data_IF_886876945966
#
_entry.id   IF_886876945966
#
_cell.length_a   1.000
_cell.length_b   1.000
_cell.length_c   1.000
_cell.angle_alpha   90.00
_cell.angle_beta   90.00
_cell.angle_gamma   90.00
#
_symmetry.space_group_name_H-M   'P 1'
#
loop_
_entity.id
_entity.type
_entity.pdbx_description
1 polymer ?
#
# COMPACT_ATOMS: atom_id res chain seq x y z
N UNK A 1 34.14 17.11 -10.80
CA UNK A 1 32.99 17.68 -10.85
C UNK A 1 32.83 18.01 -9.13
N UNK A 2 32.15 18.32 -8.39
CA UNK A 2 31.76 18.84 -7.21
C UNK A 2 30.99 17.64 -6.80
N UNK A 3 31.30 16.46 -5.77
CA UNK A 3 30.70 15.83 -5.28
C UNK A 3 28.73 16.29 -4.85
N UNK A 4 28.87 17.34 -4.33
CA UNK A 4 27.60 17.69 -4.19
C UNK A 4 26.49 17.98 -5.76
N UNK A 5 26.98 18.32 -6.41
CA UNK A 5 26.47 18.16 -7.44
C UNK A 5 25.99 17.01 -8.05
N UNK A 6 26.02 16.02 -8.21
CA UNK A 6 25.92 15.28 -8.37
C UNK A 6 24.87 14.15 -7.82
N UNK A 7 24.79 14.17 -6.20
CA UNK A 7 23.85 14.36 -5.38
C UNK A 7 22.84 15.03 -5.73
N UNK A 8 22.72 16.10 -5.74
CA UNK A 8 21.34 17.15 -6.46
C UNK A 8 20.99 16.85 -7.51
N UNK A 9 21.79 16.39 -8.35
CA UNK A 9 21.05 15.74 -9.96
C UNK A 9 20.26 14.42 -9.84
N UNK A 10 21.22 13.79 -8.99
CA UNK A 10 20.08 12.49 -8.43
C UNK A 10 18.70 12.77 -7.85
N UNK A 11 18.84 14.03 -6.93
CA UNK A 11 17.70 13.73 -6.36
C UNK A 11 16.76 14.94 -7.44
N UNK A 12 17.12 15.87 -7.88
CA UNK A 12 16.06 16.59 -8.84
C UNK A 12 15.18 15.75 -9.42
N UNK A 13 14.92 14.84 -9.84
CA UNK A 13 13.59 14.42 -10.47
C UNK A 13 12.70 14.00 -9.19
N UNK A 14 13.14 13.61 -8.26
CA UNK A 14 12.18 13.21 -6.59
C UNK A 14 11.88 14.65 -6.17
N UNK A 15 13.12 15.41 -6.09
CA UNK A 15 12.03 16.60 -5.93
C UNK A 15 10.89 17.36 -6.55
N UNK A 16 11.45 17.35 -7.93
CA UNK A 16 10.30 17.85 -8.97
C UNK A 16 9.29 17.14 -8.74
N UNK A 17 9.26 15.45 -8.40
CA UNK A 17 8.25 15.06 -8.34
C UNK A 17 7.26 15.45 -6.94
N UNK A 18 8.13 15.34 -5.79
CA UNK A 18 7.40 16.09 -4.85
C UNK A 18 6.75 17.40 -4.72
N UNK A 19 7.75 18.29 -5.64
CA UNK A 19 7.28 19.46 -5.53
C UNK A 19 5.93 19.91 -6.16
N UNK A 20 5.47 18.52 -7.64
CA UNK A 20 4.62 18.84 -8.55
C UNK A 20 3.24 17.88 -7.58
N UNK A 21 3.42 16.87 -7.50
CA UNK A 21 2.82 15.84 -7.04
C UNK A 21 2.07 15.95 -5.42
N UNK A 22 3.21 16.85 -4.46
CA UNK A 22 2.89 16.84 -3.06
C UNK A 22 2.83 18.19 -2.65
N UNK A 23 3.52 18.91 -2.81
CA UNK A 23 3.65 20.91 -2.33
C UNK A 23 2.58 21.33 -3.36
N UNK A 24 2.29 20.96 -4.62
CA UNK A 24 1.59 21.97 -5.11
C UNK A 24 0.03 21.90 -4.65
N UNK A 25 -0.54 20.41 -4.60
CA UNK A 25 -2.00 19.99 -3.92
C UNK A 25 -1.99 20.66 -2.66
N UNK A 26 -1.00 20.53 -2.00
CA UNK A 26 -1.19 21.20 -0.16
C UNK A 26 -1.16 22.43 0.15
N UNK A 27 -0.11 23.05 -1.45
CA UNK A 27 -0.39 24.78 -1.33
C UNK A 27 -1.92 25.06 -1.70
N UNK A 28 -2.37 24.56 -2.45
CA UNK A 28 -3.47 24.73 -3.32
C UNK A 28 -4.35 24.12 -2.63
N UNK A 29 -4.32 23.38 -1.54
CA UNK A 29 -5.92 23.11 -0.65
C UNK A 29 -5.65 23.90 0.67
N UNK A 30 -4.18 24.29 1.20
CA UNK A 30 -4.42 25.62 1.65
C UNK A 30 -4.95 26.86 1.36
N UNK A 31 -4.57 27.35 0.40
CA UNK A 31 -4.99 28.79 -0.18
C UNK A 31 -6.39 28.40 -0.36
N UNK A 32 -6.99 27.39 -0.73
CA UNK A 32 -8.65 27.53 -0.81
C UNK A 32 -9.32 27.20 0.65
N UNK A 33 -8.51 26.76 1.67
CA UNK A 33 -8.75 26.82 2.92
C UNK A 33 -9.34 27.98 3.46
N UNK A 34 -8.79 29.44 3.21
CA UNK A 34 -8.66 30.39 3.51
C UNK A 34 -9.13 31.15 2.39
N UNK A 35 -9.88 30.78 1.36
CA UNK A 35 -10.10 31.86 0.12
C UNK A 35 -12.08 31.57 0.34
N UNK A 36 -12.89 32.65 0.03
CA UNK A 36 -14.38 32.29 -0.36
C UNK A 36 -14.39 32.28 -1.58
N UNK A 37 -15.96 31.73 -2.17
CA UNK A 37 -16.13 31.44 -3.26
C UNK A 37 -16.28 33.02 -4.12
N UNK A 38 -15.66 34.69 -3.43
CA UNK A 38 -15.31 35.22 -3.99
C UNK A 38 -14.28 36.16 -3.96
N UNK A 39 -13.12 35.33 -3.47
CA UNK A 39 -11.45 35.27 -3.69
C UNK A 39 -10.90 36.02 -2.17
N UNK A 40 -11.73 36.59 -1.45
CA UNK A 40 -11.31 37.52 0.01
C UNK A 40 -10.64 36.09 0.77
N UNK A 41 -10.04 36.89 2.04
CA UNK A 41 -9.71 35.85 2.96
C UNK A 41 -10.43 35.93 4.03
N UNK A 42 -10.83 34.48 4.48
CA UNK A 42 -12.10 34.28 5.41
C UNK A 42 -11.75 33.29 6.04
N UNK A 43 -12.06 33.10 7.27
CA UNK A 43 -12.08 31.88 8.30
C UNK A 43 -13.51 31.07 8.27
N UNK A 44 -14.62 31.23 7.65
CA UNK A 44 -15.76 30.69 7.48
C UNK A 44 -15.49 29.34 6.98
N UNK A 45 -14.51 28.54 6.55
CA UNK A 45 -14.90 27.38 6.70
C UNK A 45 -14.39 26.69 7.67
N UNK A 46 -13.58 27.33 8.14
CA UNK A 46 -12.92 26.88 9.98
C UNK A 46 -14.25 27.03 10.98
N UNK A 47 -14.80 27.94 10.97
CA UNK A 47 -15.43 28.30 12.28
C UNK A 47 -16.98 27.13 11.90
N UNK A 48 -17.08 27.30 10.44
CA UNK A 48 -18.04 25.83 10.16
C UNK A 48 -17.75 24.23 10.57
N UNK A 49 -16.21 24.02 10.20
CA UNK A 49 -15.48 23.30 10.67
C UNK A 49 -15.73 23.05 12.35
N UNK A 50 -15.46 23.82 13.27
CA UNK A 50 -15.46 23.98 14.61
C UNK A 50 -16.65 23.74 15.20
N UNK A 51 -17.73 24.51 14.64
CA UNK A 51 -19.50 24.31 14.92
C UNK A 51 -19.71 23.19 14.50
N UNK A 52 -18.96 22.24 13.99
CA UNK A 52 -19.85 20.37 14.04
C UNK A 52 -19.44 19.62 14.93
N UNK A 53 -20.45 19.51 15.10
CA UNK A 53 -20.61 18.25 16.38
C UNK A 53 -19.45 16.68 16.09
N UNK A 54 -19.26 16.43 14.68
CA UNK A 54 -18.46 15.52 14.44
C UNK A 54 -16.90 15.56 14.56
N UNK A 55 -16.75 16.78 14.14
CA UNK A 55 -15.35 17.54 14.10
C UNK A 55 -14.08 17.42 15.08
N UNK A 56 -14.44 17.45 16.59
CA UNK A 56 -13.28 17.00 17.47
C UNK A 56 -13.34 15.69 17.87
N UNK A 57 -14.53 14.97 17.46
CA UNK A 57 -13.98 13.32 17.17
C UNK A 57 -13.63 12.76 16.33
N UNK A 58 -13.56 13.53 15.16
CA UNK A 58 -12.74 13.39 13.64
C UNK A 58 -11.05 13.36 14.05
N UNK A 59 -11.09 15.10 14.72
CA UNK A 59 -9.91 15.22 15.03
C UNK A 59 -8.85 14.38 15.95
N UNK A 60 -9.60 13.84 16.75
CA UNK A 60 -9.35 12.69 17.77
C UNK A 60 -9.42 11.42 17.06
N UNK A 61 -9.52 10.56 16.44
CA UNK A 61 -9.61 10.33 15.61
C UNK A 61 -8.48 9.98 14.96
N UNK A 62 -8.15 10.60 13.94
CA UNK A 62 -7.17 10.58 13.46
C UNK A 62 -5.41 11.20 13.97
N UNK A 63 -6.00 11.48 14.87
CA UNK A 63 -4.60 11.80 16.65
C UNK A 63 -4.24 10.42 16.73
N UNK A 64 -4.63 9.46 17.45
CA UNK A 64 -4.92 8.19 17.14
C UNK A 64 -4.32 7.27 16.43
N UNK A 65 -4.82 7.09 15.24
CA UNK A 65 -4.59 6.50 14.09
C UNK A 65 -3.09 7.18 13.82
N UNK A 66 -2.71 8.20 13.95
CA UNK A 66 -1.34 8.78 13.82
C UNK A 66 -0.38 7.87 14.79
N UNK A 67 -1.05 8.22 16.29
CA UNK A 67 -0.29 7.46 16.91
C UNK A 67 0.24 5.95 17.28
N UNK A 68 -1.02 5.15 16.37
CA UNK A 68 -0.72 3.92 16.44
C UNK A 68 0.01 3.59 15.07
N UNK A 69 0.03 4.20 13.85
CA UNK A 69 0.76 3.76 12.62
C UNK A 69 1.79 3.87 12.79
N UNK A 70 2.51 4.85 13.18
CA UNK A 70 3.42 5.47 13.20
C UNK A 70 4.34 4.38 14.20
N UNK A 71 4.31 4.28 15.50
CA UNK A 71 4.93 3.03 16.12
C UNK A 71 4.91 1.90 15.46
N UNK A 72 4.02 1.33 15.04
CA UNK A 72 3.70 -0.16 14.48
C UNK A 72 4.70 -0.08 13.30
N UNK A 73 4.89 1.07 12.49
CA UNK A 73 5.64 1.09 10.96
C UNK A 73 7.22 1.14 11.55
N UNK A 74 7.31 1.59 13.10
CA UNK A 74 8.86 1.61 12.94
C UNK A 74 9.26 0.04 13.92
N UNK A 75 8.60 -0.49 14.49
CA UNK A 75 8.62 -1.85 14.96
C UNK A 75 8.59 -2.62 14.37
N UNK A 76 7.86 -2.68 13.09
CA UNK A 76 7.85 -3.44 11.74
C UNK A 76 8.89 -3.50 11.12
N UNK A 77 9.68 -1.93 10.85
CA UNK A 77 10.84 -2.06 10.00
C UNK A 77 11.78 -2.54 10.95
N UNK A 78 12.06 -2.57 12.31
CA UNK A 78 13.18 -2.72 13.17
C UNK A 78 12.73 -4.61 12.81
N UNK A 79 11.92 -5.34 13.33
CA UNK A 79 11.69 -6.28 13.30
C UNK A 79 11.70 -6.70 11.76
N UNK A 80 11.52 -6.30 10.98
CA UNK A 80 12.08 -7.05 9.27
C UNK A 80 13.89 -6.57 9.11
N UNK A 81 14.13 -5.61 9.86
CA UNK A 81 15.55 -5.89 9.51
C UNK A 81 16.41 -6.59 10.59
N UNK A 82 15.83 -7.15 12.02
CA UNK A 82 16.22 -7.53 13.17
C UNK A 82 16.13 -9.44 13.04
N UNK A 83 14.94 -9.94 12.28
CA UNK A 83 14.60 -10.79 12.27
C UNK A 83 15.18 -12.08 11.80
N UNK A 84 15.58 -12.03 10.67
CA UNK A 84 17.13 -12.44 10.20
C UNK A 84 17.89 -12.43 10.19
N UNK A 85 18.85 -11.24 10.68
CA UNK A 85 20.46 -11.43 11.50
C UNK A 85 20.14 -12.65 13.11
N UNK A 86 18.97 -12.41 13.50
CA UNK A 86 18.82 -12.89 14.61
C UNK A 86 18.84 -14.45 14.39
N UNK A 87 18.85 -14.92 13.54
CA UNK A 87 18.85 -16.43 12.56
C UNK A 87 19.77 -16.73 12.25
N UNK A 88 21.14 -15.90 12.82
CA UNK A 88 22.21 -15.98 12.07
C UNK A 88 22.58 -15.96 10.94
N UNK A 89 21.18 -15.14 9.83
CA UNK A 89 21.52 -15.01 8.50
C UNK A 89 21.63 -13.48 7.70
N UNK A 90 22.24 -13.27 6.57
CA UNK A 90 22.20 -11.81 6.28
C UNK A 90 21.09 -11.41 5.76
N UNK A 91 20.76 -9.69 6.45
CA UNK A 91 19.50 -8.68 6.02
C UNK A 91 18.86 -9.03 4.90
N UNK A 92 17.62 -9.70 5.19
CA UNK A 92 16.41 -9.48 4.04
C UNK A 92 16.04 -8.26 3.22
N UNK A 93 15.71 -7.40 4.16
CA UNK A 93 16.01 -6.20 3.41
C UNK A 93 16.58 -5.18 3.81
N UNK A 94 17.44 -4.34 2.78
CA UNK A 94 18.04 -2.98 3.65
C UNK A 94 16.83 -1.93 3.55
N UNK A 95 17.57 -1.22 4.07
CA UNK A 95 16.79 0.39 4.64
C UNK A 95 16.58 1.18 3.33
N UNK A 96 17.06 0.76 2.56
CA UNK A 96 17.02 1.35 0.51
C UNK A 96 15.93 0.55 0.41
N UNK A 97 15.91 -0.69 0.63
CA UNK A 97 14.40 -1.60 -0.36
C UNK A 97 13.12 -0.79 0.90
N UNK A 98 13.21 -0.77 1.94
CA UNK A 98 12.25 -0.34 2.83
C UNK A 98 11.11 0.92 2.28
N UNK A 99 12.50 1.97 2.24
CA UNK A 99 12.07 3.26 1.32
C UNK A 99 11.28 3.08 0.57
N UNK A 100 12.15 2.31 -0.58
CA UNK A 100 11.25 2.00 -1.80
C UNK A 100 9.65 1.49 -1.82
N UNK A 101 9.61 0.91 -0.71
CA UNK A 101 8.37 0.19 -0.53
C UNK A 101 7.22 1.17 -0.02
N UNK A 102 7.75 1.74 0.80
CA UNK A 102 7.12 3.21 1.61
C UNK A 102 6.46 3.98 0.21
N UNK A 103 7.72 4.24 -0.93
CA UNK A 103 7.13 4.93 -1.59
C UNK A 103 6.46 4.18 -2.79
N UNK A 104 6.09 3.44 -2.68
CA UNK A 104 4.82 2.63 -3.42
C UNK A 104 3.86 2.39 -2.84
N UNK A 105 3.68 1.66 -1.23
CA UNK A 105 2.57 2.05 -0.19
C UNK A 105 2.03 3.26 -0.26
N UNK A 106 2.52 4.03 -0.29
CA UNK A 106 1.27 5.46 -0.04
C UNK A 106 1.27 5.74 -0.76
N UNK A 107 1.84 6.12 -1.52
CA UNK A 107 0.61 6.43 -3.03
C UNK A 107 0.31 5.62 -3.83
N UNK A 108 0.07 4.57 -3.30
CA UNK A 108 -0.86 3.23 -4.11
C UNK A 108 -2.36 3.33 -3.00
N UNK A 109 -2.27 3.63 -1.90
CA UNK A 109 -3.17 3.80 -0.77
C UNK A 109 -3.62 5.04 -1.06
N UNK A 110 -3.09 6.38 -1.45
CA UNK A 110 -3.88 7.51 -0.88
C UNK A 110 -4.55 7.37 -3.01
N UNK A 111 -3.96 7.57 -3.59
CA UNK A 111 -4.81 7.44 -5.09
C UNK A 111 -5.53 6.08 -5.04
N UNK A 112 -5.16 5.06 -4.84
CA UNK A 112 -6.09 4.00 -5.19
C UNK A 112 -7.41 3.82 -4.54
N UNK A 113 -7.42 3.96 -3.36
CA UNK A 113 -8.46 4.55 -2.54
C UNK A 113 -9.65 5.85 -2.40
N UNK A 114 -8.37 7.06 -3.03
CA UNK A 114 -9.20 8.14 -3.09
C UNK A 114 -9.98 8.19 -4.66
N UNK A 115 -9.58 7.34 -5.53
CA UNK A 115 -9.97 7.43 -6.89
C UNK A 115 -11.02 6.41 -7.05
N UNK A 116 -11.46 5.12 -5.94
CA UNK A 116 -12.32 4.26 -6.04
C UNK A 116 -13.58 4.84 -5.93
N UNK A 117 -14.68 4.57 -6.79
CA UNK A 117 -16.16 4.76 -6.89
C UNK A 117 -16.66 4.39 -5.81
N UNK A 118 -17.57 5.32 -5.44
CA UNK A 118 -18.41 5.36 -3.90
C UNK A 118 -19.08 3.75 -4.43
N UNK A 119 -19.46 2.54 -3.63
CA UNK A 119 -20.23 1.75 -4.39
C UNK A 119 -21.63 2.15 -3.97
N UNK A 120 -22.13 1.51 -5.53
CA UNK A 120 -23.61 1.77 -5.88
C UNK A 120 -24.49 1.17 -4.85
N UNK A 121 -24.25 0.65 -3.59
CA UNK A 121 -25.20 0.45 -2.41
C UNK A 121 -24.92 0.92 -1.34
N UNK A 122 -24.27 2.04 -0.94
CA UNK A 122 -23.63 3.14 -0.47
C UNK A 122 -24.70 3.83 0.17
N UNK A 123 -25.56 4.48 -0.12
CA UNK A 123 -26.80 5.17 0.09
C UNK A 123 -27.93 4.02 0.24
N UNK A 124 -28.08 2.82 -0.12
CA UNK A 124 -28.59 1.74 0.41
C UNK A 124 -28.39 1.06 2.09
N UNK A 125 -27.24 1.24 1.97
CA UNK A 125 -26.46 0.79 3.48
C UNK A 125 -27.14 1.74 4.97
N UNK A 126 -28.01 1.24 5.84
CA UNK A 126 -28.18 2.11 6.51
C UNK A 126 -27.02 3.00 7.09
N UNK A 127 -26.85 4.04 7.75
CA UNK A 127 -25.96 4.94 8.32
C UNK A 127 -24.80 4.51 9.73
N UNK A 128 -24.02 4.04 9.48
CA UNK A 128 -22.93 3.36 10.61
C UNK A 128 -23.53 4.21 11.55
N UNK A 129 -23.11 3.47 12.72
CA UNK A 129 -23.86 3.52 14.69
C UNK A 129 -22.57 4.98 14.74
N UNK A 130 -22.74 5.98 15.30
CA UNK A 130 -21.16 6.67 15.48
C UNK A 130 -20.67 6.22 16.84
N UNK A 131 -20.66 4.83 17.28
CA UNK A 131 -20.47 4.19 18.24
C UNK A 131 -19.34 3.55 18.29
N UNK A 132 -19.16 3.08 16.59
CA UNK A 132 -17.78 2.57 16.36
C UNK A 132 -16.48 3.50 16.04
N UNK A 133 -15.53 2.90 16.60
CA UNK A 133 -14.37 3.58 15.99
C UNK A 133 -13.96 3.67 14.53
N UNK A 134 -13.67 4.00 14.35
CA UNK A 134 -13.14 4.13 12.89
C UNK A 134 -12.61 3.09 12.00
N UNK A 135 -12.00 2.41 12.77
CA UNK A 135 -11.27 1.15 12.41
C UNK A 135 -11.88 0.08 13.52
N UNK A 136 -12.75 -0.57 13.18
CA UNK A 136 -13.32 -1.77 13.99
C UNK A 136 -11.68 -2.84 14.00
N UNK A 137 -11.37 -3.10 15.33
CA UNK A 137 -10.33 -4.09 16.03
C UNK A 137 -10.37 -5.49 14.91
N UNK A 138 -11.52 -5.70 14.43
CA UNK A 138 -11.79 -7.08 13.50
C UNK A 138 -10.95 -6.64 12.35
N UNK A 139 -11.36 -5.69 11.69
CA UNK A 139 -10.58 -5.03 10.40
C UNK A 139 -9.11 -4.58 10.26
N UNK A 140 -8.77 -3.92 11.57
CA UNK A 140 -7.22 -4.27 11.70
C UNK A 140 -6.34 -5.02 11.96
N UNK A 141 -7.23 -6.35 12.54
CA UNK A 141 -6.66 -7.84 12.95
C UNK A 141 -6.49 -8.43 11.75
N UNK A 142 -7.08 -8.24 10.57
CA UNK A 142 -7.41 -9.30 9.33
C UNK A 142 -6.26 -8.30 8.53
N UNK A 143 -6.10 -6.72 8.22
CA UNK A 143 -4.57 -6.33 7.79
C UNK A 143 -3.19 -6.85 8.19
N UNK A 144 -3.46 -6.67 9.45
CA UNK A 144 -2.14 -7.17 10.43
C UNK A 144 -2.03 -8.55 9.83
N UNK A 145 -3.24 -9.72 9.98
CA UNK A 145 -2.78 -10.50 9.56
C UNK A 145 -2.47 -11.17 8.17
N UNK A 146 -2.96 -10.58 7.02
CA UNK A 146 -2.99 -10.30 5.72
C UNK A 146 -1.12 -9.77 5.26
N UNK A 147 -0.79 -8.76 6.31
CA UNK A 147 0.42 -8.66 5.94
C UNK A 147 1.56 -9.84 6.48
N UNK A 148 1.44 -10.07 7.84
CA UNK A 148 2.19 -10.99 8.52
C UNK A 148 2.30 -12.55 7.54
N UNK A 149 1.26 -12.84 7.19
CA UNK A 149 1.33 -14.11 6.09
C UNK A 149 1.88 -14.31 5.30
N UNK A 150 1.63 -12.76 3.97
CA UNK A 150 2.99 -12.68 2.56
C UNK A 150 4.30 -12.16 3.65
N UNK A 151 4.27 -12.07 4.93
CA UNK A 151 6.39 -11.71 5.79
C UNK A 151 6.41 -12.87 5.54
N UNK A 152 5.88 -13.94 6.16
CA UNK A 152 6.30 -15.19 6.53
C UNK A 152 6.49 -16.33 4.82
N UNK A 153 5.78 -15.92 4.00
CA UNK A 153 6.00 -16.17 2.48
C UNK A 153 7.08 -16.00 2.16
N UNK A 154 7.41 -14.54 2.09
CA UNK A 154 8.86 -14.04 1.90
C UNK A 154 9.92 -14.69 2.44
N UNK A 155 9.80 -14.53 3.51
CA UNK A 155 10.90 -15.14 4.82
C UNK A 155 11.30 -16.35 4.45
N UNK A 156 10.16 -17.47 4.30
CA UNK A 156 10.12 -18.70 4.01
C UNK A 156 11.38 -18.75 2.51
N UNK A 157 10.59 -18.17 1.37
CA UNK A 157 11.38 -17.77 0.20
C UNK A 157 12.82 -17.71 0.52
N UNK A 158 13.01 -16.39 0.87
CA UNK A 158 14.21 -16.18 0.52
C UNK A 158 15.06 -16.88 1.77
N UNK A 159 14.55 -17.90 2.75
CA UNK A 159 15.75 -18.63 3.58
C UNK A 159 16.49 -19.80 2.84
N UNK A 160 14.68 -20.39 1.96
CA UNK A 160 15.50 -21.24 0.98
C UNK A 160 16.08 -21.02 0.04
N UNK A 161 16.11 -19.57 -0.66
CA UNK A 161 17.00 -19.36 -1.53
C UNK A 161 18.74 -19.52 -0.76
N UNK A 162 18.78 -18.90 -0.18
CA UNK A 162 20.09 -19.18 0.73
C UNK A 162 20.38 -20.12 1.03
N UNK A 163 19.84 -21.33 1.25
CA UNK A 163 20.01 -23.14 1.59
C UNK A 163 20.11 -23.58 0.13
N UNK A 164 19.55 -22.75 -0.72
CA UNK A 164 20.50 -23.73 -2.00
C UNK A 164 21.64 -22.34 -2.43
N UNK A 165 22.51 -21.85 -1.55
CA UNK A 165 23.56 -21.03 -1.64
C UNK A 165 23.60 -20.25 -2.95
N UNK A 166 21.98 -19.49 -3.28
CA UNK A 166 22.16 -18.47 -3.90
C UNK A 166 22.87 -17.30 -4.04
N UNK A 167 23.10 -16.60 -4.74
CA UNK A 167 23.94 -15.38 -4.05
C UNK A 167 23.23 -13.99 -3.57
N UNK A 168 23.80 -13.54 -2.72
CA UNK A 168 22.76 -12.65 -1.78
C UNK A 168 21.96 -11.50 -2.60
N UNK A 169 22.73 -10.94 -3.51
CA UNK A 169 21.68 -10.02 -4.35
C UNK A 169 20.38 -10.39 -4.57
N UNK A 170 20.87 -12.12 -5.29
CA UNK A 170 19.56 -12.21 -6.00
C UNK A 170 18.60 -12.96 -5.26
N UNK A 171 18.94 -13.08 -4.09
CA UNK A 171 17.88 -13.91 -3.05
C UNK A 171 16.84 -13.01 -2.56
N UNK A 172 17.77 -11.28 -2.26
CA UNK A 172 17.13 -10.16 -1.99
C UNK A 172 16.19 -9.93 -3.12
N UNK A 173 16.72 -9.57 -4.61
CA UNK A 173 15.76 -9.50 -6.05
C UNK A 173 14.69 -9.97 -5.39
N UNK A 174 14.48 -11.63 -5.32
CA UNK A 174 13.38 -12.38 -5.37
C UNK A 174 12.77 -12.27 -3.83
N UNK A 175 13.36 -12.53 -2.64
CA UNK A 175 12.18 -11.31 -1.97
C UNK A 175 11.12 -10.36 -2.03
N UNK A 176 11.88 -9.25 -2.48
CA UNK A 176 11.73 -8.04 -3.16
C UNK A 176 10.41 -8.16 -4.30
N UNK A 177 10.92 -8.92 -4.94
CA UNK A 177 9.67 -8.93 -6.00
C UNK A 177 8.52 -9.35 -5.62
N UNK A 178 8.67 -10.92 -4.95
CA UNK A 178 7.57 -11.25 -3.91
C UNK A 178 7.10 -10.43 -3.12
N UNK A 179 8.29 -9.64 -2.74
CA UNK A 179 7.11 -8.96 -1.84
C UNK A 179 5.93 -7.91 -2.29
N UNK A 180 6.76 -6.79 -3.21
CA UNK A 180 5.83 -5.94 -4.29
C UNK A 180 4.79 -6.69 -5.15
N UNK A 181 4.87 -8.09 -5.61
CA UNK A 181 3.80 -8.53 -6.17
C UNK A 181 2.63 -8.90 -5.40
N UNK A 182 2.89 -9.26 -4.31
CA UNK A 182 2.22 -9.49 -2.38
C UNK A 182 1.35 -8.41 -2.58
N UNK A 183 1.73 -7.24 -2.14
CA UNK A 183 1.55 -5.88 -1.75
C UNK A 183 0.60 -5.19 -2.73
N UNK A 184 0.56 -5.69 -4.56
CA UNK A 184 -0.10 -5.48 -5.30
C UNK A 184 -1.57 -6.21 -5.02
N UNK A 185 -1.28 -7.66 -4.80
CA UNK A 185 -2.48 -8.30 -4.54
C UNK A 185 -3.44 -7.80 -2.95
N UNK A 186 -2.23 -7.66 -2.26
CA UNK A 186 -3.24 -6.96 -1.10
C UNK A 186 -4.48 -6.24 -1.09
N UNK A 187 -3.60 -4.66 -1.91
CA UNK A 187 -4.57 -3.46 -3.22
C UNK A 187 -5.81 -4.13 -3.15
N UNK A 188 -5.51 -5.34 -4.20
CA UNK A 188 -6.73 -5.61 -4.82
C UNK A 188 -7.80 -6.37 -3.75
N UNK A 189 -7.07 -7.53 -3.20
CA UNK A 189 -7.81 -7.94 -1.68
C UNK A 189 -8.77 -6.75 -0.94
N UNK A 190 -7.75 -5.43 -0.63
CA UNK A 190 -8.55 -4.68 0.49
C UNK A 190 -9.60 -4.11 -0.40
N UNK A 191 -9.47 -3.76 -1.78
CA UNK A 191 -10.49 -3.03 -2.47
C UNK A 191 -12.05 -3.49 -2.38
N UNK A 192 -11.85 -4.86 -2.15
CA UNK A 192 -13.50 -5.71 -2.10
C UNK A 192 -13.35 -6.68 -0.62
N UNK A 193 -12.80 -5.91 0.33
CA UNK A 193 -13.30 -6.87 1.72
C UNK A 193 -14.71 -8.04 1.83
N UNK A 194 -15.62 -7.93 1.21
CA UNK A 194 -16.88 -8.22 1.49
C UNK A 194 -17.17 -9.11 0.15
N UNK A 195 -16.23 -9.29 -0.70
CA UNK A 195 -16.55 -9.56 -2.28
C UNK A 195 -15.02 -10.74 -2.82
N UNK A 196 -15.22 -11.64 -3.18
CA UNK A 196 -13.69 -12.42 -3.90
C UNK A 196 -14.07 -11.53 -5.30
N UNK A 197 -12.73 -11.55 -5.35
CA UNK A 197 -12.02 -10.94 -6.59
C UNK A 197 -12.35 -11.11 -8.26
N UNK A 198 -13.22 -12.39 -8.40
CA UNK A 198 -13.87 -12.54 -9.42
C UNK A 198 -15.51 -12.13 -9.34
N UNK A 199 -16.08 -11.42 -8.15
CA UNK A 199 -16.75 -10.73 -8.44
C UNK A 199 -16.73 -9.59 -8.19
N UNK A 200 -15.81 -8.75 -7.96
CA UNK A 200 -15.31 -7.19 -8.06
C UNK A 200 -14.58 -6.90 -8.86
N UNK A 201 -15.70 -5.71 -9.33
CA UNK A 201 -15.10 -5.22 -10.68
C UNK A 201 -14.21 -4.25 -10.63
N UNK A 202 -12.90 -4.69 -11.65
CA UNK A 202 -11.65 -4.02 -11.66
C UNK A 202 -11.98 -2.51 -12.78
N UNK A 203 -13.84 -2.61 -13.15
CA UNK A 203 -14.07 -1.17 -13.76
C UNK A 203 -14.54 0.02 -12.82
N UNK A 204 -14.00 0.75 -13.11
CA UNK A 204 -14.85 1.91 -12.33
C UNK A 204 -13.30 2.68 -11.96
N UNK A 205 -12.33 2.10 -11.72
CA UNK A 205 -10.95 3.40 -11.13
C UNK A 205 -9.73 2.78 -12.37
N UNK A 206 -9.72 4.08 -12.90
CA UNK A 206 -8.91 3.86 -14.28
C UNK A 206 -6.81 4.17 -13.71
N UNK A 207 -7.29 4.86 -12.61
CA UNK A 207 -5.73 4.69 -11.80
C UNK A 207 -5.42 3.33 -10.96
N UNK A 208 -6.29 2.42 -10.88
CA UNK A 208 -5.60 1.29 -10.33
C UNK A 208 -5.34 0.40 -11.38
N UNK A 209 -5.23 0.23 -12.48
CA UNK A 209 -4.17 -0.59 -12.94
C UNK A 209 -2.66 -0.06 -13.29
N UNK A 210 -3.20 1.37 -13.81
CA UNK A 210 -1.72 2.35 -13.90
C UNK A 210 -0.80 2.49 -12.66
N UNK A 211 -1.22 2.62 -11.37
CA UNK A 211 -0.60 2.43 -10.32
C UNK A 211 0.14 0.49 -10.10
N UNK A 212 -0.78 -0.39 -10.39
CA UNK A 212 -0.47 -1.65 -10.38
C UNK A 212 0.57 -2.07 -11.09
N UNK A 213 0.16 -1.69 -12.32
CA UNK A 213 1.29 -1.84 -13.49
C UNK A 213 2.36 -1.41 -13.10
N UNK A 214 2.68 0.15 -12.96
CA UNK A 214 3.69 1.13 -12.06
C UNK A 214 4.52 0.03 -10.86
N UNK A 215 3.49 0.01 -9.74
CA UNK A 215 4.47 -1.13 -9.03
C UNK A 215 5.07 -2.06 -9.22
N UNK A 216 4.57 -3.15 -10.14
CA UNK A 216 4.69 -3.97 -10.06
C UNK A 216 6.22 -4.35 -11.40
N UNK A 217 6.06 -3.33 -12.41
CA UNK A 217 7.04 -2.52 -13.19
C UNK A 217 7.88 -2.19 -12.19
N UNK A 218 8.10 -1.44 -11.61
CA UNK A 218 9.46 -0.61 -11.08
C UNK A 218 9.93 -2.03 -10.30
N UNK A 219 9.78 -3.35 -10.56
CA UNK A 219 10.88 -4.29 -9.98
C UNK A 219 11.76 -4.79 -11.22
N UNK A 220 10.84 -5.06 -12.22
CA UNK A 220 12.22 -5.26 -13.38
C UNK A 220 12.96 -4.31 -13.96
N UNK A 221 12.47 -2.95 -13.92
CA UNK A 221 13.10 -1.98 -14.09
C UNK A 221 14.20 -1.66 -13.20
N UNK A 222 13.74 -1.82 -11.78
CA UNK A 222 15.35 -1.56 -10.58
C UNK A 222 15.98 -2.69 -11.04
N UNK A 223 15.61 -3.55 -11.44
CA UNK A 223 16.95 -4.85 -11.54
C UNK A 223 17.26 -5.04 -12.75
N UNK A 224 16.96 -4.54 -13.83
CA UNK A 224 17.31 -4.33 -15.46
C UNK A 224 17.89 -3.59 -15.81
N UNK A 225 18.12 -2.32 -14.96
CA UNK A 225 18.63 -1.16 -15.03
C UNK A 225 20.11 -1.21 -14.09
N UNK A 226 21.63 -0.45 -15.05
CA UNK A 226 22.70 -0.93 -14.21
C UNK A 226 22.81 -0.09 -12.79
N UNK A 227 21.85 1.55 -12.84
CA UNK A 227 22.13 2.30 -12.14
C UNK A 227 21.57 1.86 -10.78
N UNK A 228 19.95 1.88 -10.55
CA UNK A 228 19.29 1.58 -9.63
C UNK A 228 19.66 0.10 -8.75
N UNK A 229 19.98 -1.09 -9.79
CA UNK A 229 20.30 -2.37 -9.31
C UNK A 229 21.69 -2.52 -8.88
N UNK A 230 22.75 -0.80 -9.07
CA UNK A 230 23.52 -1.00 -8.49
C UNK A 230 23.39 -0.32 -7.03
N UNK A 231 22.36 0.33 -6.61
CA UNK A 231 22.19 1.42 -5.60
C UNK A 231 21.79 0.47 -4.45
N UNK A 232 20.31 -0.35 -5.15
CA UNK A 232 19.50 -1.22 -4.38
C UNK A 232 20.45 -2.68 -4.21
N UNK A 233 21.74 -2.77 -3.90
CA UNK A 233 22.53 -3.77 -4.17
C UNK A 233 21.77 -5.26 -5.07
N UNK A 234 21.05 -5.60 -5.80
CA UNK A 234 20.21 -6.04 -6.77
C UNK A 234 20.61 -6.71 -7.48
N UNK A 235 20.29 -8.24 -8.25
CA UNK A 235 20.73 -8.83 -9.21
C UNK A 235 19.70 -9.64 -9.96
N UNK A 236 19.88 -9.67 -11.70
CA UNK A 236 18.74 -10.03 -12.34
C UNK A 236 18.29 -11.32 -11.40
N UNK A 237 17.33 -11.52 -11.92
CA UNK A 237 16.50 -12.98 -11.45
C UNK A 237 16.68 -13.34 -12.65
N UNK A 238 16.16 -14.87 -12.62
CA UNK A 238 16.04 -15.86 -13.98
C UNK A 238 14.08 -15.59 -13.95
N UNK A 239 13.62 -16.61 -15.43
CA UNK A 239 12.33 -16.72 -15.13
C UNK A 239 11.56 -17.27 -14.54
N UNK A 240 12.03 -18.76 -13.69
CA UNK A 240 11.64 -19.21 -12.39
C UNK A 240 11.65 -18.74 -11.55
N UNK A 241 13.05 -17.95 -11.17
CA UNK A 241 12.55 -16.85 -10.00
C UNK A 241 11.11 -15.67 -9.73
N UNK A 242 11.09 -15.27 -10.88
CA UNK A 242 10.24 -14.46 -11.35
C UNK A 242 8.91 -15.08 -10.92
N UNK A 243 8.57 -16.37 -11.54
CA UNK A 243 7.35 -17.11 -11.33
C UNK A 243 7.04 -17.97 -9.91
N UNK A 244 8.42 -18.17 -9.26
CA UNK A 244 8.30 -18.62 -8.13
C UNK A 244 7.63 -17.41 -6.98
N UNK A 245 8.66 -16.16 -7.02
CA UNK A 245 8.50 -15.23 -6.51
C UNK A 245 6.82 -14.45 -6.68
N UNK A 246 6.22 -14.91 -8.11
CA UNK A 246 4.44 -14.48 -8.04
C UNK A 246 3.53 -15.25 -7.11
N UNK A 247 4.33 -16.86 -7.90
CA UNK A 247 3.44 -17.95 -6.94
C UNK A 247 3.30 -17.95 -5.88
N UNK A 248 4.54 -17.90 -4.92
CA UNK A 248 4.61 -17.28 -3.19
C UNK A 248 4.08 -16.28 -2.92
N UNK A 249 3.86 -14.61 -3.83
CA UNK A 249 2.83 -14.02 -3.46
C UNK A 249 1.39 -14.03 -3.38
N UNK A 250 0.80 -14.74 -4.78
CA UNK A 250 -0.21 -15.32 -4.93
C UNK A 250 -0.97 -16.56 -3.63
N UNK A 251 -0.18 -17.55 -3.67
CA UNK A 251 -0.63 -18.12 -2.22
C UNK A 251 -0.44 -17.82 -0.86
N UNK A 252 0.44 -16.71 -0.51
CA UNK A 252 0.35 -16.20 0.88
C UNK A 252 -0.75 -15.16 0.77
N UNK A 253 -1.09 -14.74 -0.07
CA UNK A 253 -2.35 -13.66 -0.44
C UNK A 253 -4.13 -13.79 -0.34
N UNK A 254 -3.86 -15.06 -1.16
CA UNK A 254 -5.30 -15.80 -2.12
C UNK A 254 -5.74 -16.26 -0.84
N UNK A 255 -5.53 -16.70 0.24
CA UNK A 255 -6.01 -17.64 1.45
C UNK A 255 -6.97 -16.67 2.09
N UNK A 256 -7.21 -15.87 1.77
CA UNK A 256 -8.64 -14.84 2.29
C UNK A 256 -9.67 -15.52 1.34
N UNK A 257 -9.60 -15.10 0.12
CA UNK A 257 -10.69 -15.22 -0.96
C UNK A 257 -11.54 -16.48 -1.02
N UNK A 258 -11.06 -17.83 -0.53
CA UNK A 258 -12.02 -18.71 -0.01
C UNK A 258 -12.97 -18.31 1.22
N UNK A 259 -12.36 -17.42 2.07
CA UNK A 259 -12.72 -16.93 2.92
C UNK A 259 -14.33 -15.97 3.12
N UNK A 260 -13.76 -14.81 1.83
CA UNK A 260 -14.99 -14.05 1.26
C UNK A 260 -15.60 -14.73 0.20
N UNK A 261 -15.61 -15.89 -0.55
CA UNK A 261 -16.50 -16.59 -0.99
C UNK A 261 -17.30 -17.24 0.08
N UNK A 262 -17.40 -18.01 0.84
CA UNK A 262 -18.01 -18.59 1.89
C UNK A 262 -19.12 -17.47 2.47
N UNK A 263 -18.38 -16.66 2.92
CA UNK A 263 -19.18 -15.27 3.59
C UNK A 263 -20.22 -15.00 2.47
N UNK A 264 -19.78 -14.50 1.28
CA UNK A 264 -20.61 -14.09 0.18
C UNK A 264 -22.02 -15.16 0.14
N UNK A 265 -21.85 -16.21 0.04
CA UNK A 265 -22.52 -17.14 -0.23
C UNK A 265 -23.40 -17.32 0.70
N UNK A 266 -23.20 -17.43 2.15
CA UNK A 266 -23.82 -17.16 3.54
C UNK A 266 -24.91 -16.24 3.44
N UNK A 267 -24.40 -14.95 3.29
CA UNK A 267 -25.50 -13.57 3.00
C UNK A 267 -26.16 -13.00 2.26
N UNK A 268 -25.69 -14.23 0.95
CA UNK A 268 -26.84 -13.79 -0.10
C UNK A 268 -26.86 -12.39 -1.00
N UNK A 269 -25.46 -12.48 -0.67
CA UNK A 269 -25.23 -10.81 -1.62
C UNK A 269 -24.93 -11.83 -3.67
N UNK A 270 -25.24 -12.85 -3.83
CA UNK A 270 -25.34 -13.60 -4.92
C UNK A 270 -26.75 -13.05 -5.89
N UNK A 271 -27.50 -12.63 -4.92
CA UNK A 271 -29.10 -12.52 -5.60
C UNK A 271 -29.28 -11.10 -5.83
N UNK A 272 -28.55 -9.87 -5.77
CA UNK A 272 -28.83 -8.40 -5.81
C UNK A 272 -29.06 -8.39 -7.10
N UNK A 273 -27.79 -8.49 -7.93
CA UNK A 273 -26.90 -8.14 -9.14
C UNK A 273 -28.12 -7.83 -10.24
N UNK A 274 -28.76 -8.79 -10.56
CA UNK A 274 -29.75 -9.09 -12.10
C UNK A 274 -31.18 -8.80 -11.95
N UNK A 275 -31.41 -7.89 -11.35
CA UNK A 275 -32.95 -7.29 -10.68
C UNK A 275 -33.06 -6.12 -11.08
N UNK A 276 -32.16 -5.49 -12.42
CA UNK A 276 -32.83 -3.77 -12.65
C UNK A 276 -32.29 -4.28 -14.52
N UNK A 277 -33.40 -4.97 -15.10
CA UNK A 277 -32.87 -3.98 -16.35
C UNK A 277 -33.93 -3.22 -17.09
#
# INVERSE_FOLDING_TARGET
MRPGRLAALLLAPTALFLAVFFAYPLVEAVALAFRSGQGHLTLEHFRRLADDVYFPRAVRNTLVLLAWVIPIQLVLALLAALVVPLLGQPLLLLPVHLVWLELIVHPTASLVFEADPASPELMRRPPRRPVRGMLAAVDFARAVSEGVVLSIGVLILYLGALGRATPLPEARSLALAAMIFGQSMLVLLERSPDRPLWQASLRGNRVLPLILAASVGSVPLAVLLPAPARLLKLAPLDALQWATGAAVALAFTLWVEPLKAWRAARTGLTDRGTAIH
#
